data_IF_329190516736
#
_entry.id   IF_329190516736
#
_cell.length_a   1.000
_cell.length_b   1.000
_cell.length_c   1.000
_cell.angle_alpha   90.00
_cell.angle_beta   90.00
_cell.angle_gamma   90.00
#
_symmetry.space_group_name_H-M   'P 1'
#
loop_
_entity.id
_entity.type
_entity.pdbx_description
1 polymer ?
#
# COMPACT_ATOMS: atom_id res chain seq x y z
N UNK A 1 -9.67 -21.59 14.65
CA UNK A 1 -9.53 -20.81 13.07
C UNK A 1 -9.56 -19.53 13.33
N UNK A 2 -8.55 -18.94 12.58
CA UNK A 2 -8.32 -17.71 12.24
C UNK A 2 -9.75 -17.35 11.03
N UNK A 3 -10.25 -16.03 11.50
CA UNK A 3 -11.27 -15.76 10.35
C UNK A 3 -10.16 -14.46 10.25
N UNK A 4 -9.16 -13.89 8.72
CA UNK A 4 -8.93 -12.99 8.27
C UNK A 4 -9.56 -12.06 7.33
N UNK A 5 -10.35 -11.46 7.83
CA UNK A 5 -11.38 -10.54 7.13
C UNK A 5 -10.48 -9.36 6.56
N UNK A 6 -10.36 -9.45 5.18
CA UNK A 6 -9.34 -8.48 3.74
C UNK A 6 -10.46 -7.80 4.10
N UNK A 7 -9.90 -6.46 4.68
CA UNK A 7 -10.68 -4.79 4.79
C UNK A 7 -11.13 -4.94 3.23
N UNK A 8 -12.28 -4.13 2.91
CA UNK A 8 -12.58 -3.62 1.94
C UNK A 8 -11.85 -2.41 1.39
N UNK A 9 -11.28 -1.91 0.17
CA UNK A 9 -10.90 -0.65 -0.48
C UNK A 9 -11.72 0.16 0.30
N UNK A 10 -11.37 1.47 1.15
CA UNK A 10 -11.72 2.73 1.76
C UNK A 10 -11.36 3.78 0.57
N UNK A 11 -12.32 4.46 0.62
CA UNK A 11 -12.06 6.31 0.38
C UNK A 11 -10.68 6.70 0.92
N UNK A 12 -9.89 7.34 -0.38
CA UNK A 12 -8.29 7.80 0.20
C UNK A 12 -8.59 8.96 0.45
N UNK A 13 -9.86 10.01 -0.07
CA UNK A 13 -9.76 10.93 -0.47
C UNK A 13 -10.83 11.59 0.84
N UNK A 14 -10.56 12.50 1.33
CA UNK A 14 -11.55 13.80 1.97
C UNK A 14 -11.96 15.01 2.00
N UNK A 15 -12.89 15.84 2.18
CA UNK A 15 -13.46 17.46 2.00
C UNK A 15 -12.32 18.17 2.45
N UNK A 16 -11.21 17.61 2.93
CA UNK A 16 -10.05 18.36 3.44
C UNK A 16 -8.73 18.36 2.23
N UNK A 17 -9.20 17.90 1.47
CA UNK A 17 -7.60 17.53 0.67
C UNK A 17 -7.31 19.17 0.02
N UNK A 18 -5.73 19.40 -0.30
CA UNK A 18 -5.44 20.68 -1.08
C UNK A 18 -5.08 20.28 -2.63
N UNK A 19 -5.78 20.07 -3.56
CA UNK A 19 -5.84 19.74 -5.27
C UNK A 19 -5.01 21.03 -5.56
N UNK A 20 -4.21 20.56 -6.65
CA UNK A 20 -3.34 21.52 -7.52
C UNK A 20 -3.91 21.62 -9.00
N UNK A 21 -4.51 21.85 -9.39
CA UNK A 21 -5.15 22.22 -11.23
C UNK A 21 -3.57 22.14 -11.47
N UNK A 22 -3.06 21.48 -13.24
CA UNK A 22 -2.81 21.24 -13.56
C UNK A 22 -2.88 21.08 -15.37
N UNK A 23 -2.39 21.62 -16.28
CA UNK A 23 -2.19 21.20 -17.36
C UNK A 23 -1.18 21.28 -18.48
N UNK A 24 -1.15 21.12 -19.78
CA UNK A 24 0.16 20.63 -20.73
C UNK A 24 0.47 19.83 -20.37
N UNK A 25 0.35 18.69 -19.55
CA UNK A 25 0.91 17.72 -19.21
C UNK A 25 0.37 16.13 -19.85
N UNK A 26 1.26 14.87 -20.02
CA UNK A 26 1.49 13.66 -20.47
C UNK A 26 1.59 12.82 -19.32
N UNK A 27 1.18 11.88 -19.31
CA UNK A 27 1.54 10.96 -17.93
C UNK A 27 3.00 10.44 -18.35
N UNK A 28 4.04 10.52 -17.34
CA UNK A 28 5.68 11.14 -17.04
C UNK A 28 5.71 12.44 -17.43
N UNK A 29 5.17 13.46 -17.97
CA UNK A 29 5.74 14.85 -18.36
C UNK A 29 5.61 15.30 -17.32
N UNK A 30 6.22 16.73 -17.69
CA UNK A 30 6.22 18.08 -16.43
C UNK A 30 4.80 18.54 -17.02
N UNK A 31 4.65 19.07 -15.78
CA UNK A 31 3.19 19.83 -15.64
C UNK A 31 3.11 21.28 -15.61
N UNK A 32 2.44 22.48 -15.92
CA UNK A 32 2.28 23.80 -15.85
C UNK A 32 0.71 23.78 -14.44
N UNK A 33 1.11 24.53 -13.22
CA UNK A 33 0.07 24.87 -12.61
C UNK A 33 -1.27 25.79 -13.01
N UNK A 34 -2.29 25.17 -13.30
CA UNK A 34 -3.51 25.87 -13.64
C UNK A 34 -3.50 26.80 -12.44
N UNK A 35 -4.61 28.01 -13.11
CA UNK A 35 -4.88 29.66 -12.15
C UNK A 35 -6.23 30.22 -12.18
N UNK A 36 -6.75 30.41 -11.72
CA UNK A 36 -8.11 31.26 -11.70
C UNK A 36 -7.74 31.81 -12.57
N UNK A 37 -9.03 32.18 -13.40
CA UNK A 37 -9.48 32.54 -14.68
C UNK A 37 -9.84 31.91 -16.32
N UNK A 38 -10.28 32.26 -17.11
CA UNK A 38 -11.21 31.95 -18.07
C UNK A 38 -10.52 31.25 -19.67
N UNK A 39 -8.90 31.67 -19.12
CA UNK A 39 -8.26 31.35 -20.50
C UNK A 39 -7.88 29.71 -20.40
N UNK A 40 -6.86 29.72 -21.37
CA UNK A 40 -5.65 28.65 -21.55
C UNK A 40 -5.28 28.52 -20.24
N UNK A 41 -4.74 27.61 -19.63
CA UNK A 41 -4.32 26.77 -18.37
C UNK A 41 -5.19 27.22 -17.11
N UNK A 42 -6.51 27.45 -16.98
CA UNK A 42 -7.16 27.89 -16.07
C UNK A 42 -8.35 27.34 -16.15
N UNK A 43 -9.00 27.53 -14.25
CA UNK A 43 -10.18 27.23 -14.07
C UNK A 43 -10.59 28.17 -13.81
N UNK A 44 -12.46 28.21 -14.08
CA UNK A 44 -13.18 29.41 -13.71
C UNK A 44 -12.75 29.64 -11.80
N UNK A 45 -13.23 31.12 -11.51
CA UNK A 45 -12.94 31.18 -9.80
C UNK A 45 -13.66 29.91 -9.07
N UNK A 46 -15.26 30.25 -9.38
CA UNK A 46 -15.59 28.78 -8.41
C UNK A 46 -15.88 27.78 -9.00
N UNK A 47 -15.25 27.26 -10.00
CA UNK A 47 -14.90 25.56 -10.29
C UNK A 47 -13.76 25.29 -10.26
N UNK A 48 -12.99 25.71 -9.02
CA UNK A 48 -11.39 25.54 -8.62
C UNK A 48 -11.34 23.78 -8.84
N UNK A 49 -9.86 23.69 -8.78
CA UNK A 49 -9.52 22.36 -7.88
C UNK A 49 -10.41 20.95 -6.67
N UNK A 50 -10.44 22.22 -6.04
CA UNK A 50 -11.08 21.39 -4.62
C UNK A 50 -12.74 21.10 -4.86
N UNK A 51 -13.41 21.60 -5.62
CA UNK A 51 -14.66 20.97 -5.73
C UNK A 51 -14.53 19.55 -6.40
N UNK A 52 -13.47 19.30 -6.64
CA UNK A 52 -13.36 17.41 -6.94
C UNK A 52 -13.61 16.74 -5.72
N UNK A 53 -13.43 17.19 -4.85
CA UNK A 53 -13.05 16.34 -3.30
C UNK A 53 -14.40 16.61 -2.61
N UNK A 54 -14.88 17.99 -2.82
CA UNK A 54 -15.63 18.52 -1.39
C UNK A 54 -17.38 17.72 -1.40
N UNK A 55 -17.06 16.42 -1.46
CA UNK A 55 -18.23 15.28 -1.58
C UNK A 55 -20.14 15.94 -2.05
N UNK A 56 -19.86 17.57 -2.79
CA UNK A 56 -21.20 17.84 -3.40
C UNK A 56 -20.99 17.75 -4.71
N UNK A 57 -21.68 17.11 -5.39
CA UNK A 57 -22.12 16.63 -6.87
C UNK A 57 -22.39 18.06 -7.50
N UNK A 58 -22.91 18.95 -7.26
CA UNK A 58 -23.36 20.21 -7.76
C UNK A 58 -22.64 21.18 -7.81
N UNK A 59 -20.96 20.93 -7.27
CA UNK A 59 -20.31 22.28 -7.98
C UNK A 59 -19.45 21.19 -8.73
N UNK A 60 -18.90 21.86 -9.04
CA UNK A 60 -17.42 21.09 -10.29
C UNK A 60 -16.33 21.93 -10.47
N UNK A 61 -15.17 21.29 -10.70
CA UNK A 61 -13.89 20.99 -11.23
C UNK A 61 -14.04 21.58 -12.69
N UNK A 62 -13.37 22.90 -13.17
CA UNK A 62 -13.51 22.57 -14.83
C UNK A 62 -12.61 23.18 -15.07
N UNK A 63 -11.84 22.41 -16.26
CA UNK A 63 -10.45 23.05 -16.87
C UNK A 63 -10.13 23.36 -18.19
N UNK A 64 -9.73 24.70 -18.77
CA UNK A 64 -10.25 24.71 -20.12
C UNK A 64 -8.70 23.96 -20.81
N UNK A 65 -7.73 24.26 -19.57
CA UNK A 65 -6.43 22.80 -20.40
C UNK A 65 -5.60 24.06 -21.68
N UNK A 66 -5.40 23.68 -22.78
CA UNK A 66 -4.66 24.36 -23.58
C UNK A 66 -5.68 24.84 -24.60
N UNK A 67 -4.96 26.14 -25.53
CA UNK A 67 -5.46 26.32 -26.64
C UNK A 67 -6.37 25.23 -27.77
N UNK A 68 -6.79 25.80 -28.87
CA UNK A 68 -7.79 25.04 -29.28
C UNK A 68 -8.22 23.81 -30.13
N UNK A 69 -7.37 23.32 -30.36
CA UNK A 69 -7.05 21.88 -30.80
C UNK A 69 -6.94 20.89 -29.70
N UNK A 70 -6.99 21.23 -28.41
CA UNK A 70 -6.94 20.29 -27.35
C UNK A 70 -7.57 20.78 -25.53
N UNK A 71 -8.09 21.79 -26.18
CA UNK A 71 -9.00 21.85 -25.23
C UNK A 71 -9.71 21.36 -24.21
N UNK A 72 -8.69 21.21 -22.59
CA UNK A 72 -9.22 20.14 -21.36
C UNK A 72 -8.39 19.47 -21.54
N UNK A 73 -7.74 18.34 -22.42
CA UNK A 73 -7.20 17.06 -22.31
C UNK A 73 -5.85 17.50 -22.00
N UNK A 74 -5.07 16.35 -21.63
CA UNK A 74 -3.86 16.66 -20.86
C UNK A 74 -4.29 17.83 -19.88
N UNK A 75 -5.06 17.70 -18.98
CA UNK A 75 -5.12 18.49 -17.92
C UNK A 75 -5.38 17.55 -16.84
N UNK A 76 -5.86 18.12 -15.45
CA UNK A 76 -5.98 17.57 -14.64
C UNK A 76 -6.08 18.48 -12.86
N UNK A 77 -5.39 17.48 -12.22
CA UNK A 77 -4.76 17.80 -10.99
C UNK A 77 -3.84 16.67 -10.14
N UNK A 78 -3.00 17.07 -9.23
CA UNK A 78 -2.39 15.94 -8.22
C UNK A 78 -2.75 17.52 -6.76
N UNK A 79 -2.61 15.74 -6.02
CA UNK A 79 -2.59 16.03 -4.53
C UNK A 79 -1.66 15.23 -3.79
N UNK A 80 -1.39 15.66 -2.50
CA UNK A 80 -0.74 15.19 -1.43
C UNK A 80 -2.06 14.37 -0.25
N UNK A 81 -1.99 12.71 -0.25
CA UNK A 81 -3.04 12.75 0.34
C UNK A 81 -3.21 13.22 2.06
N UNK A 82 -3.71 14.03 2.18
CA UNK A 82 -4.16 14.56 3.90
C UNK A 82 -3.52 12.80 4.89
N UNK A 83 -4.20 11.46 4.25
CA UNK A 83 -4.18 10.63 5.13
C UNK A 83 -3.04 10.03 4.98
N UNK A 84 -1.87 10.79 4.46
CA UNK A 84 -0.27 9.91 4.48
C UNK A 84 -1.05 8.69 3.53
N UNK A 85 0.83 8.11 3.21
CA UNK A 85 0.92 7.16 2.01
C UNK A 85 -0.18 6.29 1.88
N UNK A 86 -0.49 6.00 0.74
CA UNK A 86 -1.64 5.16 0.73
C UNK A 86 -1.26 3.91 -0.62
N UNK A 87 -2.37 2.89 -0.58
CA UNK A 87 -2.21 2.73 -1.93
C UNK A 87 -3.22 2.47 -2.71
N UNK A 88 -3.40 3.42 -3.84
CA UNK A 88 -4.50 3.64 -4.41
C UNK A 88 -5.08 2.08 -6.06
N UNK A 89 -6.09 1.78 -5.57
CA UNK A 89 -6.12 0.29 -6.11
C UNK A 89 -8.09 0.67 -7.26
N UNK A 90 -8.46 1.60 -6.83
CA UNK A 90 -9.79 2.26 -7.97
C UNK A 90 -10.19 3.84 -7.82
N UNK A 91 -10.71 3.76 -8.81
CA UNK A 91 -11.22 5.49 -9.33
C UNK A 91 -12.69 5.74 -9.46
N UNK A 92 -13.28 7.13 -9.09
CA UNK A 92 -14.24 7.32 -9.72
C UNK A 92 -14.46 8.28 -9.87
N UNK A 93 -15.68 8.80 -10.99
CA UNK A 93 -16.21 10.30 -11.11
C UNK A 93 -17.26 10.56 -10.82
N UNK A 94 -17.57 11.80 -10.90
CA UNK A 94 -19.25 12.33 -11.24
C UNK A 94 -19.35 13.48 -12.07
N UNK A 95 -20.79 13.23 -12.80
CA UNK A 95 -20.94 14.15 -13.56
C UNK A 95 -20.91 15.64 -13.26
N UNK A 96 -20.50 16.55 -13.60
CA UNK A 96 -21.16 17.77 -13.46
C UNK A 96 -22.62 18.30 -14.40
N UNK A 97 -23.07 19.90 -14.01
CA UNK A 97 -24.41 20.09 -14.77
C UNK A 97 -24.29 20.62 -15.58
N UNK A 98 -23.42 20.85 -16.67
CA UNK A 98 -23.23 21.56 -17.72
C UNK A 98 -23.07 20.99 -19.07
N UNK A 99 -22.42 20.20 -19.83
CA UNK A 99 -22.45 19.39 -21.25
C UNK A 99 -21.59 18.31 -20.63
N UNK A 100 -22.48 17.26 -21.17
CA UNK A 100 -22.10 15.88 -21.10
C UNK A 100 -20.27 15.56 -21.72
N UNK A 101 -20.69 16.31 -23.42
CA UNK A 101 -19.59 16.73 -23.63
C UNK A 101 -18.13 16.48 -23.20
N UNK A 102 -17.98 17.31 -22.11
CA UNK A 102 -17.05 17.69 -21.19
C UNK A 102 -16.32 16.87 -19.82
N UNK A 103 -17.20 15.45 -19.85
CA UNK A 103 -17.04 14.81 -19.41
C UNK A 103 -15.27 13.89 -19.43
N UNK A 104 -14.66 13.50 -18.23
CA UNK A 104 -13.67 12.98 -19.14
C UNK A 104 -14.10 11.20 -19.13
N UNK A 105 -13.69 10.80 -20.22
CA UNK A 105 -13.32 9.13 -20.39
C UNK A 105 -12.76 8.51 -20.26
N UNK A 106 -11.15 8.64 -20.82
CA UNK A 106 -10.24 8.38 -20.41
C UNK A 106 -8.83 8.61 -19.24
N UNK A 107 -8.64 8.63 -18.62
CA UNK A 107 -7.37 9.28 -17.30
C UNK A 107 -6.43 8.41 -17.55
N UNK A 108 -4.83 9.39 -16.76
CA UNK A 108 -4.10 7.85 -16.31
C UNK A 108 -3.81 8.99 -14.90
N UNK A 109 -3.67 7.73 -14.07
CA UNK A 109 -3.05 7.53 -12.73
C UNK A 109 -1.58 7.57 -12.39
N UNK A 110 -1.06 8.56 -11.54
CA UNK A 110 0.17 8.39 -11.45
C UNK A 110 0.27 8.50 -9.82
N UNK A 111 1.74 8.14 -9.49
CA UNK A 111 2.12 8.02 -8.40
C UNK A 111 3.11 8.47 -7.63
N UNK A 112 3.63 9.25 -6.73
CA UNK A 112 4.83 9.81 -6.29
C UNK A 112 4.93 9.64 -4.63
N UNK A 113 6.28 9.70 -4.66
CA UNK A 113 6.75 9.37 -2.97
C UNK A 113 7.81 11.09 -3.06
N UNK A 114 7.95 11.55 -4.25
CA UNK A 114 8.76 13.19 -4.05
C UNK A 114 8.36 14.01 -3.34
N UNK A 115 9.44 15.44 -2.91
CA UNK A 115 8.82 16.26 -2.44
C UNK A 115 7.90 17.06 -2.98
N UNK A 116 7.11 18.34 -2.50
CA UNK A 116 5.85 18.81 -2.94
C UNK A 116 6.81 19.65 -4.02
N UNK A 117 8.02 19.93 -4.11
CA UNK A 117 9.01 21.27 -4.80
C UNK A 117 9.12 20.15 -5.93
N UNK A 118 8.92 18.95 -6.20
CA UNK A 118 8.96 18.55 -7.46
C UNK A 118 8.16 17.87 -8.47
N UNK A 119 6.69 17.86 -7.46
CA UNK A 119 5.18 17.85 -7.70
C UNK A 119 5.22 18.44 -9.69
N UNK A 120 5.53 19.05 -9.59
CA UNK A 120 5.72 20.02 -11.24
C UNK A 120 6.52 19.29 -12.22
N UNK A 121 7.41 18.13 -11.67
CA UNK A 121 8.09 17.33 -12.69
C UNK A 121 7.76 15.98 -12.97
N UNK A 122 7.80 15.65 -14.36
CA UNK A 122 7.20 14.64 -15.01
C UNK A 122 8.22 13.71 -14.07
N UNK A 123 9.26 13.47 -14.18
CA UNK A 123 10.05 12.25 -13.24
C UNK A 123 10.15 11.99 -11.96
N UNK A 124 9.22 12.85 -11.90
CA UNK A 124 8.49 12.63 -10.11
C UNK A 124 7.17 11.18 -10.26
N UNK A 125 6.85 11.19 -11.45
CA UNK A 125 5.59 10.32 -11.25
C UNK A 125 5.76 8.79 -11.96
N UNK A 126 5.23 8.28 -11.36
CA UNK A 126 4.84 6.82 -11.97
C UNK A 126 3.56 6.49 -12.56
N UNK A 127 3.72 5.73 -13.58
CA UNK A 127 2.02 5.56 -14.17
C UNK A 127 1.82 4.83 -13.35
N UNK A 128 0.47 4.22 -12.71
CA UNK A 128 -0.09 2.98 -11.89
C UNK A 128 -1.35 3.03 -13.13
N UNK A 129 -2.46 3.80 -13.60
CA UNK A 129 -3.39 3.56 -14.53
C UNK A 129 -3.26 4.00 -15.59
N UNK A 130 -3.71 3.61 -16.77
CA UNK A 130 -4.00 4.27 -18.05
C UNK A 130 -5.26 3.71 -18.72
N UNK A 131 -6.79 4.23 -18.28
CA UNK A 131 -7.77 3.74 -18.77
C UNK A 131 -9.09 4.46 -18.57
N UNK A 132 -10.42 3.63 -18.70
CA UNK A 132 -11.65 4.84 -18.88
C UNK A 132 -11.92 5.02 -17.09
N UNK A 133 -12.51 6.53 -17.44
CA UNK A 133 -13.01 6.57 -15.80
C UNK A 133 -14.23 6.72 -15.25
N UNK A 134 -14.72 5.40 -16.28
CA UNK A 134 -16.11 4.56 -15.27
C UNK A 134 -17.54 5.35 -16.30
N UNK A 135 -17.09 6.83 -17.00
CA UNK A 135 -17.83 7.25 -17.92
C UNK A 135 -18.03 7.44 -19.19
N UNK A 136 -18.15 5.97 -19.56
CA UNK A 136 -18.26 5.68 -21.08
C UNK A 136 -19.48 5.73 -21.52
N UNK A 137 -20.23 5.10 -20.57
CA UNK A 137 -22.30 5.20 -20.62
C UNK A 137 -22.05 6.44 -19.65
N UNK A 138 -22.73 7.68 -20.15
CA UNK A 138 -23.39 8.62 -19.50
C UNK A 138 -23.92 8.07 -18.48
N UNK A 139 -23.91 8.22 -16.96
CA UNK A 139 -25.02 8.30 -15.44
C UNK A 139 -26.01 9.13 -15.40
N UNK A 140 -25.95 10.10 -16.72
CA UNK A 140 -26.96 11.68 -16.19
C UNK A 140 -26.24 12.55 -15.73
N UNK A 141 -26.79 13.72 -15.44
CA UNK A 141 -26.02 14.60 -14.47
C UNK A 141 -26.11 14.91 -13.33
N UNK A 142 -24.84 15.12 -12.30
CA UNK A 142 -24.84 15.35 -11.15
C UNK A 142 -24.75 13.69 -10.07
N UNK A 143 -24.33 12.34 -11.13
CA UNK A 143 -24.07 11.47 -11.22
C UNK A 143 -23.09 10.74 -11.16
N UNK A 144 -22.62 9.63 -10.25
CA UNK A 144 -21.66 8.71 -9.80
C UNK A 144 -21.59 7.91 -11.32
N UNK A 145 -20.30 7.54 -11.62
CA UNK A 145 -20.07 6.78 -12.70
C UNK A 145 -19.87 5.48 -12.27
N UNK A 146 -19.28 4.33 -12.98
CA UNK A 146 -18.69 2.84 -12.39
C UNK A 146 -17.45 3.32 -11.88
N UNK A 147 -17.27 2.86 -11.15
CA UNK A 147 -15.73 2.75 -9.89
C UNK A 147 -14.82 1.53 -10.77
N UNK A 148 -13.95 2.32 -11.07
CA UNK A 148 -12.96 1.33 -12.44
C UNK A 148 -11.06 1.46 -11.16
N UNK A 149 -11.60 0.13 -10.93
CA UNK A 149 -10.71 -0.61 -10.23
C UNK A 149 -9.72 -1.06 -10.89
N UNK A 150 -8.15 -1.30 -10.54
CA UNK A 150 -6.86 -1.22 -11.41
C UNK A 150 -5.53 -2.10 -10.12
N UNK A 151 -5.07 -2.79 -10.50
CA UNK A 151 -3.55 -3.42 -9.57
C UNK A 151 -2.57 -2.40 -9.35
N UNK A 152 -2.19 -2.15 -8.12
CA UNK A 152 -1.31 -1.55 -8.10
C UNK A 152 -0.79 -2.15 -6.56
N UNK A 153 0.53 -2.12 -5.98
CA UNK A 153 1.05 -2.88 -5.34
C UNK A 153 2.25 -1.87 -4.26
N UNK A 154 2.33 -0.74 -4.72
CA UNK A 154 3.12 0.39 -4.73
C UNK A 154 2.78 1.59 -3.92
N UNK A 155 3.07 1.52 -2.38
CA UNK A 155 2.02 3.00 -1.39
C UNK A 155 2.39 4.64 -2.10
N UNK A 156 2.08 5.02 -2.25
CA UNK A 156 2.35 6.52 -2.50
C UNK A 156 1.68 7.84 -1.99
N UNK A 157 2.46 8.41 -1.40
CA UNK A 157 1.96 10.12 -0.49
C UNK A 157 1.06 10.78 -1.41
N UNK A 158 1.38 10.91 -2.55
CA UNK A 158 0.98 11.87 -3.81
C UNK A 158 0.28 10.89 -4.82
N UNK A 159 -0.53 11.94 -5.43
CA UNK A 159 -1.12 11.24 -6.70
C UNK A 159 -1.72 12.06 -7.99
N UNK A 160 -1.28 11.82 -9.19
CA UNK A 160 -1.22 13.19 -10.19
C UNK A 160 -2.99 12.35 -11.26
N UNK A 161 -3.75 13.22 -11.12
CA UNK A 161 -4.84 12.39 -12.22
C UNK A 161 -4.24 13.32 -13.51
N UNK A 162 -4.95 12.81 -15.04
CA UNK A 162 -4.55 13.01 -15.99
C UNK A 162 -5.61 13.20 -16.71
N UNK A 163 -6.65 13.93 -17.37
CA UNK A 163 -7.52 13.34 -18.53
C UNK A 163 -7.33 13.33 -19.89
N UNK A 164 -7.35 12.58 -20.29
CA UNK A 164 -6.29 11.70 -21.79
C UNK A 164 -7.71 11.61 -23.00
N UNK A 165 -8.76 11.64 -22.22
CA UNK A 165 -10.27 11.80 -23.69
C UNK A 165 -10.96 12.29 -22.59
N UNK A 166 -11.89 12.78 -23.43
CA UNK A 166 -13.09 13.44 -23.42
C UNK A 166 -14.40 13.15 -24.06
N UNK A 167 -15.79 13.02 -23.88
CA UNK A 167 -16.57 12.71 -24.84
C UNK A 167 -17.16 13.39 -25.80
N UNK A 168 -16.76 14.58 -25.56
CA UNK A 168 -17.05 15.07 -27.33
C UNK A 168 -16.36 16.37 -27.43
N UNK A 169 -16.53 17.43 -28.63
CA UNK A 169 -15.63 18.50 -28.68
C UNK A 169 -16.44 19.45 -27.58
N UNK A 170 -16.03 20.67 -26.76
CA UNK A 170 -15.94 21.00 -26.05
C UNK A 170 -14.91 22.17 -25.83
N UNK A 171 -14.65 23.34 -25.45
CA UNK A 171 -13.97 23.92 -24.30
C UNK A 171 -13.54 23.98 -23.04
N UNK A 172 -13.46 22.73 -22.88
CA UNK A 172 -13.19 22.61 -21.53
C UNK A 172 -13.03 20.79 -20.90
N UNK A 173 -12.72 20.49 -19.86
CA UNK A 173 -13.16 18.68 -19.21
C UNK A 173 -13.76 19.98 -17.66
N UNK A 174 -15.00 19.09 -17.70
CA UNK A 174 -15.46 19.23 -16.28
C UNK A 174 -15.75 17.72 -15.61
N UNK A 175 -15.99 17.46 -14.18
CA UNK A 175 -16.27 16.73 -13.33
C UNK A 175 -16.45 17.15 -12.24
N UNK A 176 -17.25 16.88 -11.12
CA UNK A 176 -18.37 17.13 -10.16
C UNK A 176 -17.79 16.81 -8.56
N UNK A 177 -17.04 15.67 -9.08
CA UNK A 177 -16.66 14.82 -7.98
C UNK A 177 -14.91 13.64 -8.63
N UNK A 178 -14.27 13.32 -7.84
CA UNK A 178 -12.74 12.62 -7.90
C UNK A 178 -12.80 11.58 -6.67
N UNK A 179 -13.03 10.16 -6.63
CA UNK A 179 -12.98 9.22 -5.50
C UNK A 179 -11.83 8.62 -5.80
N UNK A 180 -10.31 8.12 -5.00
CA UNK A 180 -9.53 7.53 -5.22
C UNK A 180 -9.95 6.76 -3.83
N UNK A 181 -10.30 5.44 -4.66
CA UNK A 181 -9.69 4.04 -3.34
C UNK A 181 -8.55 3.59 -3.31
N UNK A 182 -9.23 2.75 -2.24
CA UNK A 182 -7.88 1.70 -1.31
C UNK A 182 -7.52 1.31 -0.32
N UNK A 183 -6.04 1.40 -0.39
CA UNK A 183 -6.01 0.89 1.70
C UNK A 183 -4.61 1.91 2.07
N UNK A 184 -4.74 2.25 3.08
CA UNK A 184 -4.12 3.44 4.06
C UNK A 184 -2.47 2.51 3.74
N UNK A 185 -1.63 3.02 3.60
CA UNK A 185 -0.29 2.36 4.05
C UNK A 185 -0.44 1.94 5.71
N UNK A 186 -1.12 1.16 6.33
CA UNK A 186 -0.75 0.92 7.83
C UNK A 186 0.70 1.41 8.02
N UNK A 187 0.74 2.27 8.83
CA UNK A 187 1.92 2.06 9.66
C UNK A 187 1.00 1.18 10.62
N UNK A 188 1.52 -0.03 10.85
CA UNK A 188 0.68 -0.93 11.45
C UNK A 188 1.15 -0.62 12.99
N UNK A 189 -0.21 -0.17 13.43
CA UNK A 189 -0.37 0.28 14.89
C UNK A 189 -1.62 -0.91 15.42
N UNK A 190 -0.47 -2.25 15.88
CA UNK A 190 -1.55 -2.92 16.27
C UNK A 190 -1.54 -2.78 17.74
N UNK A 191 -3.18 -2.55 18.02
CA UNK A 191 -4.20 -2.59 19.00
C UNK A 191 -4.31 -3.96 19.77
N UNK A 192 -3.84 -5.11 20.13
CA UNK A 192 -4.02 -6.10 20.38
C UNK A 192 -4.87 -5.32 21.60
N UNK A 193 -6.69 -6.05 21.59
CA UNK A 193 -7.04 -6.52 22.42
C UNK A 193 -7.06 -8.14 22.69
N UNK A 194 -7.02 -8.30 24.03
CA UNK A 194 -6.65 -9.87 24.24
C UNK A 194 -8.23 -9.73 25.19
N UNK A 195 -8.84 -10.77 24.83
CA UNK A 195 -10.16 -10.86 25.40
C UNK A 195 -9.65 -12.74 26.25
N UNK A 196 -9.80 -12.80 27.26
CA UNK A 196 -9.50 -13.58 28.15
C UNK A 196 -11.25 -14.70 28.42
N UNK A 197 -11.29 -15.42 28.12
CA UNK A 197 -12.38 -16.34 28.40
C UNK A 197 -11.45 -16.98 29.49
N UNK A 198 -12.03 -16.54 30.96
CA UNK A 198 -12.01 -17.16 32.09
C UNK A 198 -13.09 -18.06 32.34
N UNK A 199 -13.09 -19.65 32.23
CA UNK A 199 -13.82 -20.25 33.49
C UNK A 199 -12.98 -20.50 34.60
N UNK A 200 -13.34 -20.06 35.22
CA UNK A 200 -12.90 -20.14 36.83
C UNK A 200 -12.96 -21.42 37.50
N UNK A 201 -12.32 -22.23 37.63
CA UNK A 201 -12.58 -23.34 39.08
C UNK A 201 -11.32 -22.76 39.84
N UNK A 202 -11.21 -22.02 41.25
CA UNK A 202 -10.72 -21.86 42.24
C UNK A 202 -9.60 -20.62 41.70
N UNK A 203 -9.31 -19.66 43.32
CA UNK A 203 -8.50 -18.88 43.06
C UNK A 203 -7.01 -18.84 42.48
N UNK A 204 -6.55 -17.88 42.00
CA UNK A 204 -5.19 -17.21 41.83
C UNK A 204 -5.09 -15.71 41.17
N UNK A 205 -4.76 -14.93 41.98
CA UNK A 205 -4.63 -13.61 41.50
C UNK A 205 -3.45 -13.46 40.55
N UNK A 206 -4.49 -13.38 39.23
CA UNK A 206 -2.84 -12.84 37.75
C UNK A 206 -2.64 -11.23 38.24
N UNK A 207 -1.97 -10.51 37.75
CA UNK A 207 -0.91 -9.68 37.62
C UNK A 207 -0.34 -9.60 36.20
N UNK A 208 -1.64 -8.34 35.38
CA UNK A 208 -1.81 -8.38 34.32
C UNK A 208 -0.06 -8.11 33.48
N UNK A 209 0.81 -8.46 33.11
CA UNK A 209 2.05 -8.37 32.58
C UNK A 209 1.94 -7.55 30.78
N UNK A 210 2.27 -6.56 31.17
CA UNK A 210 2.03 -6.20 29.72
C UNK A 210 3.08 -6.12 29.10
N UNK A 211 3.48 -6.86 27.82
CA UNK A 211 4.32 -6.81 27.23
C UNK A 211 4.38 -5.87 25.69
N UNK A 212 4.48 -4.67 26.12
CA UNK A 212 4.82 -3.74 24.60
C UNK A 212 5.56 -4.16 23.99
N UNK A 213 5.69 -4.46 22.34
CA UNK A 213 6.44 -4.95 21.59
C UNK A 213 6.05 -4.05 19.95
N UNK A 214 7.08 -3.40 19.87
CA UNK A 214 7.05 -2.47 18.00
C UNK A 214 7.43 -3.40 16.95
N UNK A 215 7.06 -3.97 16.35
CA UNK A 215 7.65 -4.88 14.96
C UNK A 215 7.27 -4.33 13.53
N UNK A 216 7.80 -3.44 12.91
CA UNK A 216 7.94 -2.92 11.78
C UNK A 216 7.87 -3.82 10.45
N UNK A 217 7.20 -4.64 10.03
CA UNK A 217 6.99 -5.29 8.68
C UNK A 217 5.66 -5.65 8.25
N UNK A 218 5.71 -6.02 7.12
CA UNK A 218 4.55 -6.63 6.19
C UNK A 218 3.34 -7.47 6.51
N UNK A 219 2.11 -6.88 5.66
CA UNK A 219 1.04 -7.65 6.39
C UNK A 219 1.24 -9.22 6.49
N UNK A 220 1.73 -10.21 5.72
CA UNK A 220 1.82 -11.55 5.65
C UNK A 220 3.11 -12.29 6.87
N UNK A 221 3.57 -10.60 6.96
CA UNK A 221 4.89 -10.95 8.11
C UNK A 221 4.02 -11.26 9.28
N UNK A 222 3.04 -10.64 9.46
CA UNK A 222 2.65 -9.95 10.85
C UNK A 222 1.45 -11.05 11.10
N UNK A 223 0.91 -11.54 10.31
CA UNK A 223 -0.08 -12.83 9.91
C UNK A 223 0.71 -14.02 10.59
N UNK A 224 1.93 -14.25 9.86
CA UNK A 224 2.77 -15.59 10.10
C UNK A 224 3.30 -15.69 11.57
N UNK A 225 3.92 -14.35 12.04
CA UNK A 225 4.71 -14.42 13.19
C UNK A 225 3.27 -14.17 14.35
N UNK A 226 1.94 -13.64 14.28
CA UNK A 226 0.77 -13.79 15.44
C UNK A 226 0.34 -15.00 15.35
N UNK A 227 0.17 -16.16 14.09
CA UNK A 227 0.36 -17.39 13.96
C UNK A 227 1.03 -18.30 14.89
N UNK A 228 2.22 -17.94 14.69
CA UNK A 228 3.50 -18.66 15.57
C UNK A 228 3.17 -18.32 17.25
N UNK A 229 3.02 -16.78 17.44
CA UNK A 229 2.85 -16.41 18.89
C UNK A 229 1.77 -17.01 19.36
N UNK A 230 0.54 -17.10 18.36
CA UNK A 230 -0.58 -17.59 19.44
C UNK A 230 -0.21 -19.12 19.40
N UNK A 231 0.52 -19.77 19.04
CA UNK A 231 0.43 -21.21 19.10
C UNK A 231 1.88 -21.54 20.57
N UNK A 232 2.30 -20.38 20.53
CA UNK A 232 3.60 -20.36 22.11
C UNK A 232 2.93 -20.28 23.32
N UNK A 233 1.64 -20.70 23.77
CA UNK A 233 0.27 -20.82 24.67
C UNK A 233 0.84 -22.29 25.12
N UNK A 234 0.69 -23.30 23.99
CA UNK A 234 0.83 -24.73 24.79
C UNK A 234 2.24 -25.20 24.47
N UNK A 235 2.42 -26.22 25.26
CA UNK A 235 4.06 -26.21 25.49
C UNK A 235 4.73 -27.56 24.67
N UNK A 236 4.31 -27.03 23.57
CA UNK A 236 4.79 -27.85 22.49
C UNK A 236 5.33 -26.87 21.39
N UNK A 237 6.76 -26.10 21.94
CA UNK A 237 6.99 -25.10 21.33
C UNK A 237 8.04 -25.25 20.02
N UNK A 238 8.91 -26.22 20.12
CA UNK A 238 9.95 -26.64 18.79
C UNK A 238 9.22 -27.30 17.54
N UNK A 239 8.12 -28.27 17.16
CA UNK A 239 7.88 -28.33 16.12
C UNK A 239 7.31 -27.58 15.26
N UNK A 240 6.75 -26.51 15.75
CA UNK A 240 5.86 -25.51 14.79
C UNK A 240 7.09 -24.50 14.10
N UNK A 241 7.77 -24.08 14.96
CA UNK A 241 8.87 -23.16 14.75
C UNK A 241 10.08 -23.97 13.70
N UNK A 242 10.22 -24.85 13.82
CA UNK A 242 10.91 -26.03 13.05
C UNK A 242 10.61 -26.21 11.56
N UNK A 243 9.44 -26.71 11.40
CA UNK A 243 8.47 -26.45 10.18
C UNK A 243 8.31 -25.44 9.37
N UNK A 244 8.04 -24.44 10.26
CA UNK A 244 8.08 -22.66 9.30
C UNK A 244 9.62 -22.49 8.89
N UNK A 245 10.55 -22.36 9.75
CA UNK A 245 11.82 -22.11 9.10
C UNK A 245 12.55 -23.06 7.88
N UNK A 246 12.26 -24.56 8.27
CA UNK A 246 12.03 -25.22 7.01
C UNK A 246 11.62 -24.98 6.11
N UNK A 247 10.39 -24.77 6.06
CA UNK A 247 9.17 -24.38 4.73
C UNK A 247 10.34 -22.48 3.94
N UNK A 248 10.68 -22.33 4.90
CA UNK A 248 11.47 -20.76 4.69
C UNK A 248 12.35 -21.19 3.65
N UNK A 249 13.09 -22.03 3.99
CA UNK A 249 14.52 -22.49 3.40
C UNK A 249 14.10 -23.24 2.43
N UNK A 250 13.36 -23.49 1.76
CA UNK A 250 12.64 -24.93 0.65
C UNK A 250 12.23 -23.06 -0.86
N UNK A 251 11.78 -22.01 0.21
CA UNK A 251 10.90 -20.86 -0.75
C UNK A 251 11.83 -20.08 -1.07
N UNK A 252 13.12 -20.19 -1.14
CA UNK A 252 13.95 -19.09 -1.55
C UNK A 252 13.92 -18.37 -3.06
N UNK A 253 13.28 -19.36 -3.46
CA UNK A 253 12.76 -18.93 -5.20
C UNK A 253 11.37 -17.34 -5.14
N UNK A 254 10.82 -17.39 -4.05
CA UNK A 254 9.19 -16.41 -4.08
C UNK A 254 9.54 -15.08 -3.11
N UNK A 255 10.37 -14.91 -2.69
CA UNK A 255 10.51 -14.19 -2.18
C UNK A 255 12.04 -13.13 -1.90
N UNK A 256 11.90 -11.60 -2.21
CA UNK A 256 13.10 -10.70 -1.99
C UNK A 256 13.98 -11.21 -0.58
N UNK A 257 14.84 -10.68 -0.78
CA UNK A 257 16.32 -11.43 -0.11
C UNK A 257 16.18 -10.16 1.53
N UNK A 258 15.56 -8.84 0.79
CA UNK A 258 15.73 -7.90 2.26
C UNK A 258 14.04 -8.41 3.29
N UNK A 259 13.42 -8.49 2.77
CA UNK A 259 12.05 -9.55 3.46
C UNK A 259 12.97 -10.58 4.10
N UNK A 260 13.25 -11.44 3.31
CA UNK A 260 13.58 -12.85 3.85
C UNK A 260 14.63 -12.37 5.31
N UNK A 261 15.71 -11.13 5.00
CA UNK A 261 16.53 -11.12 5.89
C UNK A 261 16.15 -10.30 7.08
N UNK A 262 15.36 -9.53 6.69
CA UNK A 262 13.91 -9.05 8.09
C UNK A 262 13.54 -9.58 8.87
N UNK A 263 13.09 -10.89 8.62
CA UNK A 263 12.71 -11.73 9.07
C UNK A 263 13.66 -12.57 9.78
N UNK A 264 14.92 -12.89 9.45
CA UNK A 264 16.07 -13.83 9.80
C UNK A 264 16.42 -12.73 11.27
N UNK A 265 16.63 -11.71 10.79
CA UNK A 265 17.13 -10.93 11.60
C UNK A 265 16.15 -10.34 13.35
N UNK A 266 14.80 -10.39 13.30
CA UNK A 266 14.16 -10.45 14.53
C UNK A 266 13.58 -11.76 14.87
N UNK A 267 13.67 -13.23 14.14
CA UNK A 267 13.58 -14.58 14.72
C UNK A 267 15.19 -15.23 15.84
N UNK A 268 16.02 -15.02 14.41
CA UNK A 268 17.52 -15.24 15.29
C UNK A 268 17.61 -15.23 16.75
N UNK A 269 17.58 -14.05 17.23
CA UNK A 269 17.80 -13.63 18.64
C UNK A 269 17.01 -14.37 19.75
N UNK A 270 15.70 -14.25 19.62
CA UNK A 270 14.64 -15.08 20.34
C UNK A 270 14.78 -16.56 20.12
N UNK A 271 15.42 -17.01 19.06
CA UNK A 271 15.72 -18.71 18.54
C UNK A 271 16.84 -18.67 19.71
N UNK A 272 18.01 -17.90 19.98
CA UNK A 272 19.18 -17.71 20.55
C UNK A 272 18.78 -18.24 21.95
N UNK A 273 18.21 -16.90 22.53
CA UNK A 273 17.33 -16.86 23.93
C UNK A 273 16.83 -18.41 24.18
N UNK A 274 15.87 -18.66 23.82
CA UNK A 274 15.38 -19.67 23.59
C UNK A 274 16.06 -21.16 24.14
N UNK A 275 17.15 -21.35 22.97
CA UNK A 275 17.95 -22.36 23.12
C UNK A 275 18.81 -22.38 24.55
N UNK A 276 19.71 -20.85 24.75
CA UNK A 276 19.87 -20.31 26.08
C UNK A 276 19.13 -20.71 27.43
N UNK A 277 17.63 -20.62 27.06
CA UNK A 277 17.47 -20.54 28.32
C UNK A 277 17.06 -22.12 28.81
N UNK A 278 16.95 -23.22 27.36
CA UNK A 278 16.21 -24.14 27.77
C UNK A 278 18.01 -24.94 27.96
N UNK A 279 19.32 -24.54 27.34
CA UNK A 279 20.48 -25.47 28.03
C UNK A 279 20.32 -26.14 28.75
N UNK A 280 20.10 -25.59 29.82
CA UNK A 280 19.91 -25.97 31.59
C UNK A 280 19.26 -27.06 32.02
N UNK A 281 17.99 -27.05 31.32
CA UNK A 281 16.71 -27.80 31.51
C UNK A 281 16.66 -29.44 31.10
N UNK A 282 17.66 -29.71 30.19
CA UNK A 282 17.75 -31.27 29.60
C UNK A 282 18.66 -32.04 30.65
N UNK A 283 18.13 -32.58 31.09
CA UNK A 283 19.08 -34.64 31.24
C UNK A 283 18.10 -35.22 30.64
N UNK A 284 17.65 -34.50 29.14
CA UNK A 284 17.50 -35.79 28.17
C UNK A 284 18.09 -36.13 26.58
N UNK A 285 18.76 -37.29 26.77
CA UNK A 285 19.59 -37.59 25.77
C UNK A 285 19.02 -37.66 24.53
N UNK A 286 18.25 -36.86 24.26
CA UNK A 286 17.93 -36.65 22.67
C UNK A 286 17.99 -35.59 21.72
N UNK A 287 19.94 -36.10 21.39
CA UNK A 287 21.03 -35.02 20.30
C UNK A 287 20.11 -34.79 19.40
N UNK A 288 18.92 -34.98 18.58
CA UNK A 288 18.49 -34.66 17.16
C UNK A 288 18.18 -33.63 16.99
N UNK A 289 16.89 -32.95 18.04
CA UNK A 289 16.85 -31.39 18.10
C UNK A 289 18.00 -30.79 18.26
N UNK A 290 18.73 -30.89 19.19
CA UNK A 290 20.14 -29.71 18.77
C UNK A 290 20.84 -29.83 17.67
N UNK A 291 21.05 -31.00 17.29
CA UNK A 291 21.69 -30.89 15.68
C UNK A 291 20.94 -30.21 14.54
N UNK A 292 19.23 -30.39 14.60
CA UNK A 292 18.56 -29.97 13.84
C UNK A 292 18.74 -28.24 13.94
N UNK A 293 18.90 -27.88 15.47
CA UNK A 293 18.70 -26.05 15.24
C UNK A 293 20.21 -25.51 14.97
N UNK A 294 21.43 -26.55 15.31
CA UNK A 294 22.40 -26.34 14.65
C UNK A 294 22.62 -26.08 12.99
N UNK A 295 22.30 -26.94 12.49
CA UNK A 295 21.96 -27.25 10.82
C UNK A 295 21.30 -25.57 10.86
N UNK A 296 19.89 -25.24 11.29
CA UNK A 296 18.97 -24.43 10.71
C UNK A 296 20.15 -23.04 11.04
N UNK A 297 20.55 -22.97 12.25
CA UNK A 297 21.41 -21.48 12.59
C UNK A 297 22.55 -21.69 11.31
N UNK A 298 23.14 -22.79 11.23
CA UNK A 298 24.00 -22.75 10.26
C UNK A 298 23.38 -22.40 8.16
N UNK A 299 22.40 -22.82 7.93
CA UNK A 299 21.46 -21.74 6.89
C UNK A 299 21.06 -21.02 6.71
N UNK A 300 21.01 -19.95 8.09
CA UNK A 300 20.14 -19.29 8.71
C UNK A 300 21.25 -17.95 8.08
N UNK A 301 22.59 -18.49 8.30
CA UNK A 301 23.87 -17.70 8.84
C UNK A 301 24.43 -17.46 7.29
N UNK A 302 24.29 -18.91 6.78
CA UNK A 302 24.46 -18.55 5.16
C UNK A 302 24.24 -17.70 4.21
N UNK A 303 22.64 -17.21 4.20
CA UNK A 303 21.41 -16.55 3.93
C UNK A 303 21.83 -15.36 4.03
N UNK A 304 22.52 -15.05 5.77
CA UNK A 304 22.54 -13.44 5.89
C UNK A 304 24.14 -13.09 5.29
N UNK A 305 25.50 -13.80 4.70
CA UNK A 305 26.37 -13.71 4.78
C UNK A 305 26.43 -13.49 3.15
N UNK A 306 25.69 -14.23 2.49
CA UNK A 306 25.94 -14.17 0.97
C UNK A 306 25.27 -13.01 0.34
N UNK A 307 24.35 -12.50 0.71
CA UNK A 307 23.71 -11.15 0.26
C UNK A 307 22.93 -11.61 -1.47
N UNK A 308 22.29 -10.65 -2.33
CA UNK A 308 21.56 -10.96 -3.10
C UNK A 308 22.37 -11.01 -4.64
N UNK A 309 23.43 -11.60 -4.42
CA UNK A 309 24.51 -11.57 -5.39
C UNK A 309 25.10 -12.82 -5.62
N UNK A 310 25.10 -13.83 -4.60
CA UNK A 310 25.68 -15.49 -5.19
C UNK A 310 25.09 -16.77 -5.66
N UNK A 311 25.83 -16.99 -6.24
CA UNK A 311 25.27 -17.85 -7.15
C UNK A 311 25.29 -19.27 -6.37
N UNK A 312 24.52 -20.58 -6.96
CA UNK A 312 24.26 -21.50 -6.30
C UNK A 312 25.43 -22.37 -6.16
N UNK A 313 26.30 -22.50 -6.26
CA UNK A 313 27.96 -23.16 -6.21
C UNK A 313 28.50 -22.26 -5.09
N UNK A 314 28.33 -21.06 -4.69
CA UNK A 314 28.96 -20.27 -3.98
C UNK A 314 28.34 -20.15 -2.26
N UNK A 315 26.88 -20.97 -3.10
CA UNK A 315 26.10 -21.24 -1.39
C UNK A 315 26.31 -22.75 -0.64
N UNK A 316 26.50 -23.77 -1.73
CA UNK A 316 26.31 -24.99 -1.51
C UNK A 316 27.88 -24.98 -0.95
N UNK A 317 29.26 -24.22 -1.24
CA UNK A 317 30.07 -24.66 -0.48
C UNK A 317 29.75 -23.60 0.62
N UNK A 318 29.74 -22.24 1.04
CA UNK A 318 29.48 -21.57 2.13
C UNK A 318 28.22 -23.00 3.64
N UNK A 319 27.90 -23.65 3.14
CA UNK A 319 26.95 -24.63 3.58
C UNK A 319 27.55 -26.05 3.79
N UNK A 320 28.69 -26.05 2.95
CA UNK A 320 29.38 -27.46 3.42
C UNK A 320 30.46 -26.96 4.48
N UNK A 321 30.95 -25.50 4.65
CA UNK A 321 31.88 -25.03 5.74
C UNK A 321 31.75 -24.79 6.95
N UNK A 322 29.97 -24.88 7.19
CA UNK A 322 29.77 -24.50 8.58
C UNK A 322 29.69 -26.50 9.32
#
# INVERSE_FOLDING_TARGET
YIHVEISAPILLTSTNETPYGIYETIASGDSNPSTSGMGSGNYPPNENPSNAFDSNVTTKYLNFGTDEVEWGLNTGLYLTLQRGTSIAMGLRFSTANDFPNRDPLFVTLEGSNQSNASLNLGSSWTLIYSGSSGLATDPGRYSWGEIQWFSNSIPYASYRLLITQKRGSENSVQYSGFQLYGYPRLVPQLHLKIIQNTTTNGLESSVPVTCTTSITTSSVIVEYVTHILSKCNDNDILNPIMVGLGLMTQTEEFYNSDSIQSIFTAVLPLLAEYIIQNRNTEQHTDNSNLHYVYWLLCKMTGVMIAGPQQNSLEMEHTEKAC
#
